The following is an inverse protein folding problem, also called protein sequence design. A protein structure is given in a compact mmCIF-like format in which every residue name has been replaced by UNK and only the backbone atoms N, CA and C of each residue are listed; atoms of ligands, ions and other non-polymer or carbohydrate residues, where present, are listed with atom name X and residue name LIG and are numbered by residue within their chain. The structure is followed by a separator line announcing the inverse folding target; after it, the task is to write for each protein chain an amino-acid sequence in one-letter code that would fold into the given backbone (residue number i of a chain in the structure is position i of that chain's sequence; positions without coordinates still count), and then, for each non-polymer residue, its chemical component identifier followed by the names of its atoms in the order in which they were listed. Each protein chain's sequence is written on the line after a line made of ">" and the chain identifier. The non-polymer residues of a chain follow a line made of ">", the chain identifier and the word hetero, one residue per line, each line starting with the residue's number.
data_IF_296615367021
#
_entry.id   IF_296615367021
#
_cell.length_a   1.000
_cell.length_b   1.000
_cell.length_c   1.000
_cell.angle_alpha   90.00
_cell.angle_beta   90.00
_cell.angle_gamma   90.00
#
_symmetry.space_group_name_H-M   'P 1'
#
loop_
_entity.id
_entity.type
_entity.pdbx_description
1 polymer ?
#
# COMPACT_ATOMS: atom_id res chain seq x y z
N UNK A 1 16.34 7.65 6.40
CA UNK A 1 14.50 8.45 6.57
C UNK A 1 13.77 7.01 5.94
N UNK A 2 12.73 6.54 6.67
CA UNK A 2 11.63 5.80 6.33
C UNK A 2 10.79 6.10 5.38
N UNK A 3 10.42 5.31 3.89
CA UNK A 3 9.06 5.37 3.41
C UNK A 3 8.26 6.70 3.55
N UNK A 4 7.96 6.06 4.98
CA UNK A 4 6.59 6.89 5.46
C UNK A 4 7.01 8.68 5.15
N UNK A 5 8.30 8.79 6.28
CA UNK A 5 8.74 9.95 5.67
C UNK A 5 9.20 10.81 4.60
N UNK A 6 9.75 9.73 3.90
CA UNK A 6 9.91 10.03 2.06
C UNK A 6 8.70 10.51 1.64
N UNK A 7 7.75 9.84 2.01
CA UNK A 7 5.94 10.30 1.10
C UNK A 7 5.74 11.26 2.01
N UNK A 8 6.11 11.61 3.20
CA UNK A 8 5.04 12.83 4.30
C UNK A 8 4.00 12.11 4.57
N UNK A 9 4.20 10.81 4.56
CA UNK A 9 2.75 9.99 5.18
C UNK A 9 2.81 9.93 6.98
N UNK A 10 1.99 9.65 7.61
CA UNK A 10 1.90 9.81 9.22
C UNK A 10 0.88 8.35 9.54
N UNK A 11 1.31 7.39 10.47
CA UNK A 11 0.49 6.57 11.01
C UNK A 11 -0.07 7.15 12.39
N UNK A 12 -0.94 6.83 12.35
CA UNK A 12 -1.86 6.68 13.66
C UNK A 12 -2.69 5.39 14.08
N UNK A 13 -2.61 5.22 15.39
CA UNK A 13 -3.09 4.76 16.35
C UNK A 13 -4.76 5.11 16.97
N UNK A 14 -5.66 4.88 16.73
CA UNK A 14 -6.99 5.41 17.48
C UNK A 14 -7.91 4.41 17.61
N UNK A 15 -8.29 4.96 19.32
CA UNK A 15 -8.84 3.88 20.05
C UNK A 15 -10.18 4.57 19.21
N UNK A 16 -11.50 3.59 19.10
CA UNK A 16 -12.53 4.20 18.47
C UNK A 16 -13.98 2.81 19.03
N UNK A 17 -14.36 3.20 19.92
CA UNK A 17 -15.47 2.40 20.19
C UNK A 17 -15.08 1.47 21.25
N UNK A 18 -13.52 0.94 21.51
CA UNK A 18 -13.20 0.00 22.70
C UNK A 18 -12.41 -0.93 21.38
N UNK A 19 -12.25 -0.49 20.02
CA UNK A 19 -11.36 -0.77 19.27
C UNK A 19 -10.16 -0.20 18.50
N UNK A 20 -9.09 -1.09 18.50
CA UNK A 20 -8.01 0.03 18.13
C UNK A 20 -8.48 -0.19 16.45
N UNK A 21 -8.20 1.13 15.68
CA UNK A 21 -8.22 1.42 14.53
C UNK A 21 -6.45 1.49 13.68
N UNK A 22 -6.58 1.41 13.26
CA UNK A 22 -4.90 2.14 12.72
C UNK A 22 -5.06 2.99 11.15
N UNK A 23 -4.66 4.64 10.69
CA UNK A 23 -5.31 5.36 9.90
C UNK A 23 -3.83 5.68 9.76
N UNK A 24 -3.83 5.88 8.02
CA UNK A 24 -2.81 6.53 7.60
C UNK A 24 -3.24 8.28 6.96
N UNK A 25 -2.41 8.81 7.16
CA UNK A 25 -2.42 9.99 6.22
C UNK A 25 -1.54 10.70 5.59
N UNK A 26 -1.78 12.12 4.49
CA UNK A 26 -0.58 12.51 3.73
C UNK A 26 -0.78 13.86 4.61
N UNK A 27 0.56 14.35 4.52
CA UNK A 27 0.62 16.01 5.22
C UNK A 27 1.34 16.43 4.41
N UNK A 28 1.89 16.11 3.06
CA UNK A 28 2.73 16.78 2.14
C UNK A 28 1.45 18.02 1.16
N UNK A 29 2.27 18.67 0.21
CA UNK A 29 1.77 19.11 -0.87
C UNK A 29 1.31 18.47 -2.09
N UNK A 30 1.88 17.19 -2.47
CA UNK A 30 1.35 16.76 -3.27
C UNK A 30 0.46 15.41 -3.04
N UNK A 31 -0.72 15.92 -3.94
CA UNK A 31 -2.19 15.62 -3.57
C UNK A 31 -1.90 13.83 -3.78
N UNK A 32 -1.09 13.45 -4.62
CA UNK A 32 -0.79 12.18 -5.23
C UNK A 32 -1.12 11.22 -4.04
N UNK A 33 0.19 11.02 -3.24
CA UNK A 33 0.19 10.44 -1.93
C UNK A 33 -0.87 10.61 -1.35
N UNK A 34 -1.89 11.44 -1.51
CA UNK A 34 -3.51 10.93 -0.26
C UNK A 34 -3.81 9.79 -1.07
N UNK A 35 -3.83 9.24 -2.26
CA UNK A 35 -4.14 7.65 -2.69
C UNK A 35 -3.54 6.70 -1.90
N UNK A 36 -2.29 7.24 -2.14
CA UNK A 36 -1.24 6.03 -1.78
C UNK A 36 -1.82 5.85 0.40
N UNK A 37 -2.08 7.04 0.38
CA UNK A 37 -2.11 7.25 2.54
C UNK A 37 -3.66 6.24 2.57
N UNK A 38 -4.76 6.67 1.35
CA UNK A 38 -6.16 6.16 1.29
C UNK A 38 -5.57 4.48 1.32
N UNK A 39 -5.28 3.83 0.26
CA UNK A 39 -4.72 2.53 -0.28
C UNK A 39 -4.73 1.68 1.49
N UNK A 40 -3.39 2.50 1.56
CA UNK A 40 -2.54 1.63 3.21
C UNK A 40 -3.93 1.63 4.38
N UNK A 41 -4.82 3.09 4.12
CA UNK A 41 -5.90 2.94 5.35
C UNK A 41 -6.58 1.99 4.77
N UNK A 42 -6.89 1.09 4.04
CA UNK A 42 -8.07 -0.24 3.32
C UNK A 42 -7.53 -1.22 3.47
N UNK A 43 -6.17 -1.57 3.07
CA UNK A 43 -5.63 -2.96 2.96
C UNK A 43 -5.53 -3.20 4.71
N UNK A 44 -5.77 -4.05 4.83
CA UNK A 44 -5.35 -5.15 6.22
C UNK A 44 -4.28 -5.78 5.79
N UNK A 45 -4.12 -6.93 6.90
CA UNK A 45 -2.30 -7.04 6.80
C UNK A 45 -2.18 -8.34 5.89
N UNK A 46 -3.03 -9.26 5.03
CA UNK A 46 -3.09 -10.20 4.64
C UNK A 46 -3.16 -9.49 2.87
N UNK A 47 -3.44 -8.02 2.87
CA UNK A 47 -3.69 -7.54 1.34
C UNK A 47 -2.31 -6.68 1.55
N UNK A 48 -1.39 -6.32 2.48
CA UNK A 48 -0.08 -6.39 2.83
C UNK A 48 0.61 -6.90 2.51
N UNK A 49 0.81 -8.24 3.05
CA UNK A 49 1.51 -9.14 2.41
C UNK A 49 1.66 -9.76 1.18
N UNK A 50 0.15 -9.60 0.82
CA UNK A 50 -0.18 -10.40 -0.24
C UNK A 50 0.70 -9.46 -1.79
N UNK A 51 0.28 -8.20 -1.36
CA UNK A 51 0.90 -7.16 -2.48
C UNK A 51 2.64 -7.65 -2.57
N UNK A 52 3.29 -7.36 -1.40
CA UNK A 52 5.02 -8.04 -1.27
C UNK A 52 5.19 -8.96 -1.56
N UNK A 53 4.09 -10.45 -2.27
CA UNK A 53 4.40 -11.66 -2.66
C UNK A 53 4.20 -11.36 -4.09
N UNK A 54 3.13 -10.55 -4.59
CA UNK A 54 3.17 -10.36 -6.19
C UNK A 54 4.38 -9.39 -6.92
N UNK A 55 4.47 -8.51 -5.99
CA UNK A 55 5.75 -7.69 -6.24
C UNK A 55 7.35 -8.88 -6.38
N UNK A 56 7.28 -9.22 -5.61
CA UNK A 56 8.32 -10.61 -5.38
C UNK A 56 8.08 -11.12 -6.27
N UNK A 57 7.06 -11.90 -6.95
CA UNK A 57 6.80 -12.88 -8.54
C UNK A 57 6.91 -12.02 -9.28
N UNK A 58 7.07 -11.07 -9.58
CA UNK A 58 7.01 -9.67 -10.77
C UNK A 58 8.42 -9.59 -10.94
N UNK A 59 9.04 -9.77 -9.97
CA UNK A 59 10.70 -8.94 -9.75
C UNK A 59 11.31 -10.38 -10.38
N UNK A 60 10.89 -11.86 -9.64
CA UNK A 60 11.76 -13.21 -10.38
C UNK A 60 11.21 -13.50 -11.52
N UNK A 61 10.41 -12.74 -12.06
CA UNK A 61 9.79 -13.46 -13.60
C UNK A 61 8.91 -14.44 -13.36
N UNK A 62 8.11 -14.73 -12.01
CA UNK A 62 7.07 -15.42 -11.89
C UNK A 62 5.47 -14.48 -12.14
N UNK A 63 4.72 -16.06 -12.09
CA UNK A 63 3.46 -15.19 -12.67
C UNK A 63 2.66 -14.40 -11.05
N UNK A 64 2.18 -13.25 -11.63
CA UNK A 64 1.64 -12.54 -10.73
C UNK A 64 0.23 -11.31 -11.63
N UNK A 65 -0.22 -11.09 -10.67
CA UNK A 65 -1.94 -10.55 -10.87
C UNK A 65 -1.57 -9.14 -11.00
N UNK A 66 -1.51 -8.66 -12.48
CA UNK A 66 -1.35 -7.63 -12.99
C UNK A 66 -2.01 -6.11 -12.09
N UNK A 67 -3.52 -6.55 -11.80
CA UNK A 67 -4.53 -5.70 -11.05
C UNK A 67 -4.57 -6.26 -9.59
N UNK A 68 -4.03 -5.68 -8.66
CA UNK A 68 -3.92 -5.95 -7.31
C UNK A 68 -5.16 -6.04 -6.60
N UNK A 69 -6.09 -6.98 -6.13
CA UNK A 69 -6.91 -7.13 -5.41
C UNK A 69 -7.01 -6.70 -4.02
N UNK A 70 -7.76 -5.54 -3.41
CA UNK A 70 -8.25 -5.34 -2.13
C UNK A 70 -9.15 -5.88 -1.74
N UNK A 71 -10.18 -6.93 -2.05
CA UNK A 71 -11.00 -7.62 -1.54
C UNK A 71 -10.66 -8.79 -2.53
N UNK A 72 -11.89 -10.06 -1.84
CA UNK A 72 -12.54 -11.34 -2.52
C UNK A 72 -13.65 -10.33 -3.22
N UNK A 73 -14.10 -9.75 -3.46
CA UNK A 73 -14.96 -8.73 -4.67
C UNK A 73 -14.16 -9.43 -6.42
N UNK A 74 -14.72 -8.89 -7.38
CA UNK A 74 -14.45 -9.63 -8.29
C UNK A 74 -14.01 -9.09 -9.66
N UNK A 75 -13.64 -7.85 -9.24
CA UNK A 75 -12.77 -6.57 -9.90
C UNK A 75 -12.26 -5.95 -9.36
N UNK A 76 -10.46 -6.48 -9.67
CA UNK A 76 -9.92 -5.99 -9.13
C UNK A 76 -8.92 -4.82 -9.86
N UNK A 77 -9.61 -4.45 -11.37
CA UNK A 77 -9.34 -3.38 -11.49
C UNK A 77 -9.97 -2.10 -11.33
N UNK A 78 -11.22 -2.05 -10.27
CA UNK A 78 -11.57 -1.11 -9.49
C UNK A 78 -11.05 -0.51 -8.42
N UNK A 79 -9.79 -1.52 -8.19
CA UNK A 79 -9.15 -1.06 -6.64
C UNK A 79 -8.14 -0.16 -6.84
N UNK A 80 -7.63 -0.24 -8.34
CA UNK A 80 -6.43 1.14 -8.73
C UNK A 80 -5.00 0.49 -8.03
N UNK A 81 -4.29 -0.72 -7.81
CA UNK A 81 -3.18 -1.29 -7.69
C UNK A 81 -2.75 -1.84 -8.70
N UNK A 82 -2.07 -1.04 -9.66
CA UNK A 82 -1.43 -2.05 -10.77
C UNK A 82 0.08 -2.37 -10.91
N UNK A 83 0.26 -3.77 -11.02
CA UNK A 83 1.99 -4.36 -10.97
C UNK A 83 2.51 -3.88 -12.43
N UNK A 84 3.49 -3.06 -12.44
CA UNK A 84 3.89 -2.46 -13.64
C UNK A 84 5.34 -2.71 -13.86
N UNK A 85 6.16 -3.65 -13.32
CA UNK A 85 7.16 -3.80 -13.21
C UNK A 85 8.43 -2.56 -14.12
N UNK A 86 8.97 -2.11 -13.33
CA UNK A 86 9.67 -1.99 -11.51
C UNK A 86 8.82 -1.73 -10.63
N UNK A 87 7.65 -1.19 -11.50
CA UNK A 87 6.85 -0.06 -10.74
C UNK A 87 5.32 -0.67 -9.59
N UNK A 88 4.63 0.35 -9.15
CA UNK A 88 3.06 0.18 -8.74
C UNK A 88 2.97 1.58 -9.25
N UNK A 89 1.62 0.95 -9.99
CA UNK A 89 1.04 2.34 -9.96
C UNK A 89 -0.88 2.64 -9.77
N UNK A 90 -0.50 3.56 -8.41
CA UNK A 90 -1.92 3.69 -8.01
C UNK A 90 -2.91 4.98 -8.71
N UNK A 91 -3.92 4.40 -9.03
CA UNK A 91 -5.33 4.78 -9.48
C UNK A 91 -4.79 5.66 -10.63
N UNK A 92 -4.00 4.88 -11.76
CA UNK A 92 -3.03 5.72 -12.91
C UNK A 92 -2.37 6.73 -12.80
N UNK A 93 -2.17 7.29 -11.75
CA UNK A 93 -1.51 8.27 -11.72
C UNK A 93 -0.42 8.66 -10.26
N UNK A 94 -0.04 7.74 -9.28
CA UNK A 94 0.95 7.89 -8.65
C UNK A 94 1.94 6.28 -8.89
N UNK A 95 3.16 6.60 -9.42
CA UNK A 95 4.25 5.12 -9.70
C UNK A 95 5.07 5.65 -8.44
N UNK A 96 5.30 4.36 -8.05
CA UNK A 96 5.99 4.23 -6.78
C UNK A 96 6.76 2.78 -7.30
N UNK A 97 8.33 2.86 -7.16
CA UNK A 97 9.11 1.69 -7.37
C UNK A 97 8.31 0.50 -6.43
N UNK A 98 9.01 -0.91 -6.86
CA UNK A 98 8.94 -1.76 -5.97
C UNK A 98 9.52 -2.19 -5.04
N UNK A 99 10.75 -1.44 -4.85
CA UNK A 99 11.84 -1.58 -3.91
C UNK A 99 10.76 -0.10 -2.35
N UNK A 100 10.47 0.65 -2.84
CA UNK A 100 9.96 1.48 -2.11
C UNK A 100 8.40 0.80 -1.56
N UNK A 101 7.49 0.43 -2.25
CA UNK A 101 6.52 0.17 -2.29
C UNK A 101 6.78 -0.78 -0.60
N UNK A 102 7.68 -2.21 -1.29
CA UNK A 102 7.76 -3.03 -0.31
C UNK A 102 8.10 -2.72 1.12
N UNK A 103 9.15 -1.71 0.99
CA UNK A 103 9.61 -0.94 2.75
C UNK A 103 8.53 -0.05 3.19
N UNK A 104 7.96 0.54 2.03
CA UNK A 104 6.50 1.20 3.09
C UNK A 104 5.48 0.61 3.39
N UNK A 105 5.04 -1.01 2.70
CA UNK A 105 4.45 -2.16 3.18
C UNK A 105 4.88 -2.30 4.92
N UNK A 106 6.06 -3.11 4.61
CA UNK A 106 6.73 -3.51 5.92
C UNK A 106 6.24 -2.29 7.12
N UNK A 107 6.95 -1.41 6.83
CA UNK A 107 7.01 -0.18 8.09
C UNK A 107 5.36 0.31 7.96
N UNK A 108 4.23 -0.44 7.55
CA UNK A 108 2.99 -0.66 8.00
C UNK A 108 2.94 -1.35 8.55
N UNK A 109 3.20 -3.12 8.02
CA UNK A 109 2.78 -4.20 9.05
C UNK A 109 3.78 -4.20 10.48
N UNK A 110 5.05 -3.57 10.30
CA UNK A 110 5.43 -3.27 11.51
C UNK A 110 4.51 -2.04 12.69
N UNK A 111 4.16 -1.32 12.15
CA UNK A 111 3.23 -0.18 12.70
C UNK A 111 2.20 -1.21 12.93
N UNK A 112 1.40 -1.36 12.55
CA UNK A 112 0.31 -2.35 13.18
C UNK A 112 0.19 -3.75 14.04
N UNK A 113 1.35 -3.94 13.81
CA UNK A 113 2.07 -5.39 15.20
C UNK A 113 2.20 -4.70 16.74
N UNK A 114 2.62 -3.42 16.75
CA UNK A 114 3.13 -2.60 17.48
C UNK A 114 1.82 -2.37 18.96
#
# INVERSE_FOLDING_TARGET
>A
MTKREQYQLEFLKVLNNNRVDYECYHTGQNPDFNRLAFKLYIMDKLECEGLIDEINNAENGEYYEHFFSLDNAAASDEDGIEIVPPNIIIDNQLIISFSDMKQLLDEWLDFRNS
#
